data_IF_622178564904
#
_entry.id   IF_622178564904
#
_cell.length_a   1.000
_cell.length_b   1.000
_cell.length_c   1.000
_cell.angle_alpha   90.00
_cell.angle_beta   90.00
_cell.angle_gamma   90.00
#
_symmetry.space_group_name_H-M   'P 1'
#
loop_
_entity.id
_entity.type
_entity.pdbx_description
1 polymer ?
#
# COMPACT_ATOMS: atom_id res chain seq x y z
N UNK A 1 -6.14 6.10 2.14
CA UNK A 1 -4.75 5.40 2.05
C UNK A 1 -3.78 6.14 2.11
N UNK A 2 -4.29 7.35 0.73
CA UNK A 2 -3.29 8.38 0.09
C UNK A 2 -3.71 9.44 0.79
N UNK A 3 -4.45 10.30 1.51
CA UNK A 3 -4.13 11.35 2.64
C UNK A 3 -3.26 11.81 2.85
N UNK A 4 -2.32 11.03 2.93
CA UNK A 4 -0.95 11.88 3.81
C UNK A 4 -0.29 12.56 2.64
N UNK A 5 -0.16 12.12 1.11
CA UNK A 5 0.01 12.57 0.13
C UNK A 5 1.04 13.87 0.04
N UNK A 6 0.05 15.10 0.61
CA UNK A 6 0.85 16.21 0.87
C UNK A 6 1.99 15.91 1.96
N UNK A 7 1.66 15.62 2.86
CA UNK A 7 2.53 15.54 4.40
C UNK A 7 4.02 14.66 4.04
N UNK A 8 3.75 13.60 3.12
CA UNK A 8 5.09 12.69 3.02
C UNK A 8 5.93 13.18 1.74
N UNK A 9 4.87 13.24 0.67
CA UNK A 9 5.67 13.36 -1.15
C UNK A 9 5.90 14.42 -1.21
N UNK A 10 5.59 15.67 -0.73
CA UNK A 10 6.24 17.08 -0.56
C UNK A 10 8.00 17.25 0.16
N UNK A 11 8.30 16.43 1.03
CA UNK A 11 9.19 16.55 2.07
C UNK A 11 10.09 15.40 0.98
N UNK A 12 9.28 14.45 0.68
CA UNK A 12 10.49 13.09 -0.69
C UNK A 12 10.49 13.84 -1.26
N UNK A 13 10.49 14.75 -2.31
CA UNK A 13 10.77 16.08 -3.34
C UNK A 13 11.35 16.81 -3.21
N UNK A 14 11.59 16.78 -2.30
CA UNK A 14 12.66 18.55 -1.28
C UNK A 14 13.70 17.74 -0.84
N UNK A 15 13.91 16.12 -1.07
CA UNK A 15 15.43 15.46 -0.83
C UNK A 15 16.46 15.36 -2.09
N UNK A 16 17.54 15.81 -1.53
CA UNK A 16 18.24 15.78 -2.46
C UNK A 16 18.85 14.23 -2.82
N UNK A 17 18.78 13.18 -1.79
CA UNK A 17 19.30 11.85 -1.71
C UNK A 17 18.32 10.87 -2.43
N UNK A 18 18.75 10.02 -3.06
CA UNK A 18 17.30 9.28 -3.42
C UNK A 18 16.54 8.05 -2.99
N UNK A 19 18.16 8.03 -2.01
CA UNK A 19 17.57 6.63 -0.83
C UNK A 19 16.62 7.38 0.23
N UNK A 20 17.10 8.78 0.61
CA UNK A 20 15.78 9.46 1.53
C UNK A 20 14.75 9.89 0.68
N UNK A 21 14.60 10.54 -0.68
CA UNK A 21 13.42 10.07 -1.24
C UNK A 21 12.21 9.00 -1.03
N UNK A 22 13.32 7.81 -1.54
CA UNK A 22 12.84 6.35 -1.47
C UNK A 22 12.14 5.83 0.05
N UNK A 23 12.93 6.36 1.21
CA UNK A 23 11.96 6.16 2.49
C UNK A 23 10.91 6.71 3.28
N UNK A 24 10.83 8.31 2.65
CA UNK A 24 9.56 8.82 2.75
C UNK A 24 8.67 8.59 1.93
N UNK A 25 8.52 7.62 0.33
CA UNK A 25 7.75 7.29 -0.31
C UNK A 25 7.34 6.03 0.80
N UNK A 26 8.07 4.59 1.27
CA UNK A 26 7.76 3.83 1.90
C UNK A 26 7.17 4.36 3.36
N UNK A 27 7.26 4.98 4.00
CA UNK A 27 6.78 5.75 4.84
C UNK A 27 5.38 6.42 4.68
N UNK A 28 5.03 7.30 3.66
CA UNK A 28 3.79 7.72 3.06
C UNK A 28 3.07 6.21 2.73
N UNK A 29 3.49 4.83 2.31
CA UNK A 29 2.58 4.01 2.19
C UNK A 29 2.40 3.03 3.28
N UNK A 30 3.39 2.79 4.16
CA UNK A 30 2.96 3.03 5.61
C UNK A 30 2.12 3.40 6.51
N UNK A 31 1.84 4.86 6.30
CA UNK A 31 1.53 5.67 7.43
C UNK A 31 -0.06 5.50 6.77
N UNK A 32 -0.48 5.34 5.37
CA UNK A 32 -1.96 5.40 4.79
C UNK A 32 -2.41 3.93 5.34
N UNK A 33 -1.54 2.39 5.86
CA UNK A 33 -2.54 1.75 6.16
C UNK A 33 -3.26 1.33 7.10
N UNK A 34 -3.34 2.59 8.32
CA UNK A 34 -4.30 2.22 9.32
C UNK A 34 -5.52 2.75 9.30
N UNK A 35 -5.80 3.39 7.43
CA UNK A 35 -7.06 4.07 7.07
C UNK A 35 -7.87 2.27 6.39
N UNK A 36 -7.27 1.07 6.90
CA UNK A 36 -7.52 0.00 5.92
C UNK A 36 -8.33 -0.54 7.07
N UNK A 37 -8.31 -0.22 8.33
CA UNK A 37 -8.78 -1.37 9.65
C UNK A 37 -10.49 -0.98 9.77
N UNK A 38 -10.67 0.15 8.86
CA UNK A 38 -12.52 1.03 9.02
C UNK A 38 -12.70 -0.89 9.06
N UNK A 39 -14.13 -0.78 9.64
CA UNK A 39 -15.01 -1.89 9.19
C UNK A 39 -16.12 -1.39 8.72
N UNK A 40 -16.50 -0.22 8.86
CA UNK A 40 -17.57 0.49 7.94
C UNK A 40 -17.47 0.35 6.59
N UNK A 41 -18.21 -0.85 5.94
CA UNK A 41 -18.26 -0.79 4.20
C UNK A 41 -19.14 0.15 3.84
N UNK A 42 -18.30 0.67 3.02
CA UNK A 42 -19.31 1.54 2.23
C UNK A 42 -20.01 0.76 0.54
N UNK A 43 -20.81 1.24 0.32
CA UNK A 43 -21.51 0.76 -1.19
C UNK A 43 -20.36 0.79 -1.88
N UNK A 44 -20.43 -0.36 -2.65
CA UNK A 44 -19.72 -0.42 -4.36
C UNK A 44 -19.67 1.29 -5.13
N UNK A 45 -18.96 1.49 -5.87
CA UNK A 45 -19.17 2.52 -6.93
C UNK A 45 -19.88 1.69 -8.04
N UNK A 46 -20.82 2.50 -8.25
CA UNK A 46 -21.32 1.84 -10.04
C UNK A 46 -20.20 2.41 -10.89
N UNK A 47 -20.51 0.93 -12.35
CA UNK A 47 -20.10 1.34 -13.37
C UNK A 47 -19.70 2.54 -13.99
N UNK A 48 -18.59 3.43 -14.31
CA UNK A 48 -18.74 5.12 -14.61
C UNK A 48 -18.76 6.13 -13.58
N UNK A 49 -18.76 5.27 -12.43
CA UNK A 49 -18.95 6.43 -10.97
C UNK A 49 -17.26 7.18 -11.04
N UNK A 50 -17.48 8.21 -10.79
CA UNK A 50 -15.96 9.02 -10.96
C UNK A 50 -15.53 9.59 -9.50
N UNK A 51 -15.10 9.84 -8.70
CA UNK A 51 -14.38 11.11 -7.87
C UNK A 51 -13.64 11.92 -8.16
N UNK A 52 -14.14 13.28 -7.53
CA UNK A 52 -13.12 14.53 -8.11
C UNK A 52 -12.51 15.44 -6.82
N UNK A 53 -11.51 15.50 -6.22
CA UNK A 53 -11.13 16.65 -5.50
C UNK A 53 -9.78 17.16 -5.49
N UNK A 54 -9.54 18.00 -4.69
CA UNK A 54 -8.34 18.78 -4.49
C UNK A 54 -7.72 18.82 -3.03
N UNK A 55 -6.35 18.02 -2.79
CA UNK A 55 -5.67 18.12 -1.66
C UNK A 55 -5.36 19.70 -1.49
N UNK A 56 -5.17 19.76 -0.39
CA UNK A 56 -4.42 20.91 0.55
C UNK A 56 -3.12 21.59 -0.09
N UNK A 57 -2.50 20.46 -1.06
CA UNK A 57 -1.05 21.56 -1.13
C UNK A 57 -1.73 21.57 -2.59
N UNK A 58 -3.03 21.71 -3.13
CA UNK A 58 -3.49 21.81 -4.97
C UNK A 58 -2.98 20.66 -5.65
N UNK A 59 -2.70 19.24 -5.25
CA UNK A 59 -2.90 18.19 -5.70
C UNK A 59 -4.34 17.86 -6.41
N UNK A 60 -4.46 17.83 -7.50
CA UNK A 60 -5.69 17.09 -7.99
C UNK A 60 -6.11 15.68 -7.92
N UNK A 61 -7.44 15.05 -7.26
CA UNK A 61 -7.15 13.61 -7.40
C UNK A 61 -8.55 13.68 -8.06
N UNK A 62 -8.90 12.57 -9.13
CA UNK A 62 -9.51 11.65 -9.75
C UNK A 62 -9.82 10.10 -9.78
N UNK A 63 -10.68 9.54 -9.52
CA UNK A 63 -11.25 8.36 -9.43
C UNK A 63 -12.04 8.19 -10.28
N UNK A 64 -12.02 7.01 -10.66
CA UNK A 64 -13.06 6.35 -11.51
C UNK A 64 -13.17 4.33 -11.58
N UNK A 65 -14.06 4.18 -11.55
CA UNK A 65 -14.64 2.44 -11.45
C UNK A 65 -14.72 2.29 -12.77
N UNK A 66 -13.92 1.51 -13.31
CA UNK A 66 -13.52 1.26 -14.50
C UNK A 66 -14.32 0.01 -14.91
N UNK A 67 -14.64 -1.01 -14.17
CA UNK A 67 -14.72 -2.22 -14.36
C UNK A 67 -15.75 -3.05 -13.17
N UNK A 68 -16.51 -3.48 -13.25
CA UNK A 68 -17.84 -3.89 -12.57
C UNK A 68 -17.24 -5.47 -11.88
N UNK A 69 -16.92 -6.32 -12.89
CA UNK A 69 -16.72 -7.67 -13.01
C UNK A 69 -15.38 -8.40 -14.02
N UNK A 70 -14.21 -7.90 -13.27
CA UNK A 70 -13.88 -8.08 -12.02
C UNK A 70 -14.05 -6.19 -11.55
N UNK A 71 -13.89 -6.14 -10.16
CA UNK A 71 -14.31 -4.49 -10.07
C UNK A 71 -13.05 -3.90 -10.01
N UNK A 72 -12.84 -2.88 -10.56
CA UNK A 72 -11.41 -2.34 -10.85
C UNK A 72 -11.82 -0.93 -10.55
N UNK A 73 -10.90 -0.09 -9.93
CA UNK A 73 -11.18 1.05 -9.89
C UNK A 73 -9.71 1.52 -9.83
N UNK A 74 -9.72 3.15 -11.42
CA UNK A 74 -8.80 3.78 -10.85
C UNK A 74 -8.42 4.87 -10.34
N UNK A 75 -7.14 5.06 -10.09
CA UNK A 75 -7.14 6.60 -9.47
C UNK A 75 -5.77 7.48 -9.79
N UNK A 76 -5.71 8.72 -10.15
CA UNK A 76 -4.83 9.53 -10.31
C UNK A 76 -4.85 11.23 -9.66
N UNK A 77 -3.52 11.24 -8.80
CA UNK A 77 -3.34 12.56 -8.59
C UNK A 77 -2.11 13.03 -9.19
N UNK A 78 -3.08 14.55 -9.39
CA UNK A 78 -2.09 15.30 -9.97
C UNK A 78 -1.17 16.69 -9.15
N UNK A 79 -0.09 16.41 -9.26
CA UNK A 79 0.45 17.72 -8.44
C UNK A 79 1.81 18.23 -9.35
N UNK A 80 2.08 19.34 -8.38
CA UNK A 80 3.35 19.85 -9.13
C UNK A 80 4.59 19.15 -8.95
N UNK A 81 4.87 18.49 -7.87
CA UNK A 81 5.91 18.04 -7.24
C UNK A 81 5.69 16.54 -7.12
N UNK A 82 4.64 16.13 -7.39
CA UNK A 82 4.61 14.43 -7.51
C UNK A 82 3.14 14.21 -8.40
N UNK A 83 3.49 12.94 -8.60
CA UNK A 83 1.33 12.57 -9.23
C UNK A 83 2.07 11.05 -8.92
N UNK A 84 0.63 10.78 -8.30
CA UNK A 84 0.24 9.20 -7.93
C UNK A 84 -0.37 8.18 -9.10
N UNK A 85 -0.37 7.28 -9.34
CA UNK A 85 -1.10 6.77 -10.21
C UNK A 85 -1.23 5.35 -9.82
N UNK A 86 -2.67 4.48 -10.14
CA UNK A 86 -2.94 3.11 -10.02
C UNK A 86 -3.95 2.58 -10.58
N UNK A 87 -4.17 1.48 -10.51
CA UNK A 87 -5.87 0.92 -9.88
C UNK A 87 -6.06 -0.05 -8.44
N UNK A 88 -7.38 -0.29 -8.46
CA UNK A 88 -7.41 -1.37 -7.25
C UNK A 88 -8.00 -1.94 -8.05
N UNK A 89 -7.77 -3.56 -7.73
CA UNK A 89 -8.59 -4.77 -8.39
C UNK A 89 -8.80 -5.94 -7.48
N UNK A 90 -10.15 -5.82 -6.85
CA UNK A 90 -10.54 -6.47 -5.59
C UNK A 90 -10.84 -7.75 -5.93
N UNK A 91 -10.37 -8.36 -5.28
CA UNK A 91 -10.47 -10.07 -5.17
C UNK A 91 -10.85 -10.35 -3.65
N UNK A 92 -12.10 -10.88 -3.33
CA UNK A 92 -12.59 -11.47 -1.68
C UNK A 92 -12.61 -13.00 -2.06
N UNK A 93 -11.95 -13.24 -1.69
CA UNK A 93 -12.06 -14.94 -0.78
C UNK A 93 -12.09 -15.87 0.04
N UNK A 94 -13.15 -16.21 0.65
CA UNK A 94 -13.81 -17.04 1.82
C UNK A 94 -13.52 -18.55 2.82
N UNK A 95 -12.77 -18.42 3.42
CA UNK A 95 -12.20 -19.58 3.95
C UNK A 95 -13.05 -20.35 5.22
N UNK A 96 -14.05 -21.15 5.21
CA UNK A 96 -14.93 -21.57 6.61
C UNK A 96 -13.55 -22.43 7.52
N UNK A 97 -12.49 -23.17 6.79
CA UNK A 97 -11.67 -23.77 7.63
C UNK A 97 -10.50 -22.47 8.29
N UNK A 98 -10.53 -21.30 7.94
CA UNK A 98 -9.84 -20.27 8.46
C UNK A 98 -10.88 -19.62 9.15
N UNK A 99 -11.82 -20.07 9.14
CA UNK A 99 -12.66 -18.40 9.45
C UNK A 99 -12.30 -17.27 9.21
N UNK A 100 -12.07 -17.11 7.88
CA UNK A 100 -11.47 -15.84 7.70
C UNK A 100 -11.94 -15.62 6.13
N UNK A 101 -12.06 -14.09 5.58
CA UNK A 101 -12.06 -13.79 4.68
C UNK A 101 -10.62 -12.86 4.06
N UNK A 102 -9.91 -13.00 2.89
CA UNK A 102 -8.91 -12.41 2.84
C UNK A 102 -9.15 -11.55 1.15
N UNK A 103 -8.96 -10.56 1.64
CA UNK A 103 -9.75 -8.90 0.56
C UNK A 103 -7.61 -9.11 0.04
N UNK A 104 -7.48 -9.33 -0.93
CA UNK A 104 -6.62 -8.75 -1.76
C UNK A 104 -6.57 -7.64 -2.77
N UNK A 105 -5.89 -6.88 -3.12
CA UNK A 105 -5.39 -6.22 -4.23
C UNK A 105 -4.73 -6.42 -4.95
N UNK A 106 -4.87 -6.08 -6.51
CA UNK A 106 -3.57 -6.73 -7.15
C UNK A 106 -3.10 -5.41 -8.01
N UNK A 107 -3.50 -4.34 -7.76
CA UNK A 107 -3.30 -2.81 -8.63
C UNK A 107 -1.74 -2.58 -8.00
N UNK A 108 -1.05 -1.64 -8.84
CA UNK A 108 0.10 -1.34 -8.30
C UNK A 108 -0.01 -0.24 -8.27
N UNK A 109 0.41 0.99 -7.21
CA UNK A 109 0.85 2.41 -7.10
C UNK A 109 2.14 2.69 -7.57
N UNK A 110 2.10 3.90 -8.21
CA UNK A 110 3.07 4.36 -8.69
C UNK A 110 3.28 5.99 -8.34
N UNK A 111 4.20 5.82 -7.08
CA UNK A 111 4.67 7.58 -6.87
C UNK A 111 5.34 8.10 -8.34
N UNK A 112 5.42 9.23 -8.94
CA UNK A 112 6.21 9.90 -9.75
C UNK A 112 6.84 10.88 -9.54
N UNK A 113 8.13 11.24 -9.05
CA UNK A 113 8.68 12.81 -9.05
C UNK A 113 9.24 13.30 -10.31
N UNK A 114 8.83 14.57 -10.76
CA UNK A 114 9.42 15.39 -11.63
C UNK A 114 10.93 16.06 -11.45
N UNK A 115 11.77 15.96 -12.40
CA UNK A 115 13.20 16.67 -12.37
C UNK A 115 13.28 17.71 -11.03
N UNK A 116 14.04 17.99 -10.25
CA UNK A 116 14.07 18.99 -9.05
C UNK A 116 15.47 18.91 -9.21
N UNK A 117 15.99 20.09 -8.57
CA UNK A 117 17.48 21.06 -8.39
C UNK A 117 18.06 19.67 -7.65
N UNK A 118 19.07 19.43 -8.19
CA UNK A 118 20.21 18.37 -7.26
C UNK A 118 19.73 16.90 -8.03
N UNK A 119 18.32 16.56 -8.06
CA UNK A 119 18.28 15.00 -7.62
C UNK A 119 16.99 14.84 -9.09
N UNK A 120 17.13 13.88 -9.93
CA UNK A 120 16.65 13.69 -11.09
C UNK A 120 15.49 12.84 -10.94
N UNK A 121 14.12 13.21 -11.68
CA UNK A 121 12.72 12.71 -11.39
C UNK A 121 12.85 11.20 -11.48
N UNK A 122 11.94 10.71 -10.62
CA UNK A 122 11.83 8.97 -11.22
C UNK A 122 10.69 8.52 -10.45
N UNK A 123 10.15 7.18 -10.94
CA UNK A 123 8.99 6.58 -10.44
C UNK A 123 9.24 5.77 -9.17
N UNK A 124 8.75 5.49 -8.44
CA UNK A 124 9.06 4.43 -7.10
C UNK A 124 7.08 3.77 -7.56
N UNK A 125 7.44 2.21 -7.24
CA UNK A 125 6.35 1.72 -7.59
C UNK A 125 6.37 0.72 -6.71
N UNK A 126 4.91 0.46 -5.69
CA UNK A 126 4.77 -0.43 -4.86
C UNK A 126 3.43 -1.27 -5.06
N UNK A 127 3.11 -2.70 -4.85
CA UNK A 127 1.88 -3.20 -4.25
C UNK A 127 1.40 -2.63 -2.76
N UNK A 128 -0.18 -2.83 -2.82
CA UNK A 128 -0.51 -2.95 -1.89
C UNK A 128 -0.75 -3.93 -0.61
N UNK A 129 -0.72 -4.32 0.40
CA UNK A 129 -1.15 -5.27 1.08
C UNK A 129 -2.43 -5.90 0.73
N UNK A 130 -3.05 -7.32 1.42
CA UNK A 130 -3.59 -7.77 1.96
C UNK A 130 -4.46 -7.50 2.97
N UNK A 131 -5.83 -7.28 3.01
CA UNK A 131 -6.63 -7.79 4.36
C UNK A 131 -6.89 -9.16 4.90
N UNK A 132 -7.02 -9.26 5.67
CA UNK A 132 -7.62 -10.60 6.95
C UNK A 132 -8.79 -10.18 7.47
N UNK A 133 -9.92 -10.62 7.83
CA UNK A 133 -10.60 -10.27 8.23
C UNK A 133 -11.55 -11.84 8.97
N UNK A 134 -10.62 -12.01 10.13
CA UNK A 134 -11.47 -13.33 10.76
C UNK A 134 -12.31 -13.16 11.92
N UNK A 135 -12.50 -14.21 12.18
CA UNK A 135 -14.22 -14.58 13.18
C UNK A 135 -15.40 -14.25 12.64
N UNK A 136 -15.33 -14.57 11.31
CA UNK A 136 -16.66 -14.08 10.55
C UNK A 136 -17.79 -15.61 11.01
N UNK A 137 -17.66 -16.85 11.21
CA UNK A 137 -18.96 -17.38 11.48
C UNK A 137 -18.40 -17.49 13.22
N UNK A 138 -17.76 -17.48 13.89
CA UNK A 138 -17.14 -17.51 15.54
C UNK A 138 -16.31 -16.59 15.64
N UNK A 139 -16.42 -16.92 17.43
CA UNK A 139 -15.19 -15.71 17.91
C UNK A 139 -15.72 -14.05 17.64
N UNK A 140 -14.84 -13.67 17.77
CA UNK A 140 -14.14 -12.17 17.75
C UNK A 140 -13.75 -11.80 16.65
N UNK A 141 -14.43 -11.02 16.00
CA UNK A 141 -13.88 -10.38 14.48
C UNK A 141 -12.81 -9.57 14.82
N UNK A 142 -11.39 -9.74 13.70
CA UNK A 142 -10.59 -8.98 13.77
C UNK A 142 -10.49 -8.51 12.53
N UNK A 143 -9.66 -7.71 12.00
CA UNK A 143 -8.91 -7.06 11.01
C UNK A 143 -7.42 -6.35 11.17
N UNK A 144 -6.36 -7.64 10.35
CA UNK A 144 -5.25 -7.71 10.15
C UNK A 144 -4.81 -7.45 8.58
N UNK A 145 -3.24 -6.65 8.85
CA UNK A 145 -3.11 -6.04 7.16
C UNK A 145 -2.30 -7.15 7.37
N UNK A 146 -2.16 -7.83 6.37
CA UNK A 146 -0.91 -8.91 6.16
C UNK A 146 -0.55 -8.86 4.88
N UNK A 147 0.52 -9.83 4.87
CA UNK A 147 1.65 -9.88 2.95
C UNK A 147 3.06 -9.32 2.90
N UNK A 148 3.15 -9.30 1.99
CA UNK A 148 4.48 -8.46 1.64
C UNK A 148 3.76 -6.89 0.63
N UNK A 149 4.46 -5.51 1.19
CA UNK A 149 5.23 -4.66 0.22
C UNK A 149 5.95 -4.56 -0.15
N UNK A 150 6.04 -4.72 -1.56
CA UNK A 150 7.61 -4.32 -2.33
C UNK A 150 7.34 -3.26 -3.06
N UNK A 151 8.89 -2.00 -2.94
CA UNK A 151 8.49 -0.94 -3.55
C UNK A 151 9.84 -1.08 -4.23
N UNK A 152 9.37 -0.31 -5.49
CA UNK A 152 11.23 -0.83 -6.51
C UNK A 152 11.40 0.68 -7.10
N UNK A 153 12.50 1.08 -6.81
CA UNK A 153 12.84 2.42 -7.91
C UNK A 153 14.10 1.98 -8.97
N UNK A 154 13.83 1.36 -10.12
CA UNK A 154 14.63 1.26 -10.99
C UNK A 154 15.17 2.19 -11.45
N UNK A 155 15.26 3.16 -11.62
CA UNK A 155 16.17 4.08 -12.15
C UNK A 155 17.32 4.53 -10.83
N UNK A 156 17.30 4.66 -9.30
CA UNK A 156 17.88 4.75 -8.58
C UNK A 156 18.36 3.38 -8.27
N UNK A 157 18.02 2.04 -8.49
CA UNK A 157 18.52 0.69 -8.16
C UNK A 157 18.05 0.06 -6.92
N UNK A 158 16.78 1.03 -5.89
CA UNK A 158 16.53 0.49 -4.64
C UNK A 158 15.37 -0.05 -4.78
N UNK A 159 15.56 -0.76 -3.61
CA UNK A 159 14.41 -2.04 -3.25
C UNK A 159 13.94 -1.73 -1.59
N UNK A 160 12.60 -2.25 -1.67
CA UNK A 160 12.40 -1.94 -0.27
C UNK A 160 11.15 -3.81 -0.14
N UNK A 161 11.33 -4.64 0.46
CA UNK A 161 10.64 -5.09 1.21
C UNK A 161 10.09 -4.85 2.48
N UNK A 162 8.68 -5.12 2.97
CA UNK A 162 7.80 -4.72 4.01
C UNK A 162 7.58 -5.58 3.96
N UNK A 163 7.20 -6.72 5.24
CA UNK A 163 6.34 -8.05 5.63
C UNK A 163 5.77 -7.28 6.81
N UNK A 164 4.38 -7.55 6.50
CA UNK A 164 3.32 -7.09 7.45
C UNK A 164 2.86 -8.55 8.16
N UNK A 165 3.03 -8.16 9.51
CA UNK A 165 2.70 -9.03 10.72
C UNK A 165 2.98 -10.79 9.80
N UNK A 166 4.52 -10.49 10.06
CA UNK A 166 5.30 -11.61 9.68
C UNK A 166 5.33 -12.70 10.64
N UNK A 167 5.58 -12.83 11.67
CA UNK A 167 5.43 -13.69 12.98
C UNK A 167 3.63 -14.43 13.28
N UNK A 168 2.82 -13.49 12.74
CA UNK A 168 1.24 -13.89 12.48
C UNK A 168 1.45 -15.51 12.23
N UNK A 169 0.62 -16.29 13.20
CA UNK A 169 0.06 -17.92 12.72
C UNK A 169 -0.88 -17.91 12.11
N UNK A 170 -0.60 -18.45 10.82
CA UNK A 170 -1.68 -18.82 9.68
C UNK A 170 -2.00 -20.04 9.80
N UNK A 171 -3.15 -20.58 10.04
CA UNK A 171 -4.58 -21.88 10.00
C UNK A 171 -4.41 -21.97 11.53
N UNK A 172 -5.00 -23.40 11.85
CA UNK A 172 -5.31 -24.06 12.79
C UNK A 172 -4.49 -23.83 13.76
N UNK A 173 -2.97 -23.88 13.78
CA UNK A 173 -1.86 -23.61 14.85
C UNK A 173 -1.82 -22.62 15.94
N UNK A 174 -3.34 -21.08 15.09
CA UNK A 174 -3.40 -19.91 16.13
C UNK A 174 -4.08 -20.07 16.78
N UNK A 175 -5.38 -21.10 16.39
CA UNK A 175 -6.46 -21.58 17.52
C UNK A 175 -6.19 -22.27 18.62
N UNK A 176 -4.92 -23.20 18.90
CA UNK A 176 -4.17 -23.43 20.29
C UNK A 176 -3.51 -22.94 20.42
N UNK A 177 -2.92 -21.66 20.33
CA UNK A 177 -1.63 -21.06 20.69
C UNK A 177 -1.96 -19.82 21.90
N UNK A 178 -2.07 -20.23 23.67
CA UNK A 178 -2.20 -19.26 24.24
C UNK A 178 -1.52 -18.07 24.24
N UNK A 179 -0.28 -18.20 23.14
CA UNK A 179 0.40 -16.51 23.36
C UNK A 179 0.17 -15.74 22.28
N UNK A 180 -0.67 -14.62 22.71
CA UNK A 180 -1.10 -13.73 21.17
C UNK A 180 -0.12 -13.44 20.57
N UNK A 181 0.18 -13.51 19.42
CA UNK A 181 1.03 -13.48 18.09
C UNK A 181 0.81 -11.98 18.18
N UNK A 182 2.16 -11.12 18.35
CA UNK A 182 2.22 -10.03 18.17
C UNK A 182 1.18 -9.39 16.34
N UNK A 183 0.54 -8.32 17.04
CA UNK A 183 -0.21 -7.88 15.95
C UNK A 183 0.11 -6.78 15.60
N UNK A 184 0.15 -5.91 14.38
CA UNK A 184 0.72 -4.66 13.82
C UNK A 184 2.35 -4.72 13.98
N UNK A 185 2.80 -5.38 13.51
CA UNK A 185 3.98 -5.28 13.31
C UNK A 185 4.49 -5.55 12.17
N UNK A 186 5.51 -4.84 12.15
CA UNK A 186 6.43 -4.74 10.42
C UNK A 186 7.77 -5.34 10.52
N UNK A 187 8.47 -5.57 9.43
CA UNK A 187 9.77 -5.62 9.69
C UNK A 187 9.80 -5.45 7.65
N UNK A 188 11.10 -5.03 7.42
CA UNK A 188 11.46 -4.65 6.05
C UNK A 188 13.01 -4.44 6.20
N UNK A 189 13.35 -4.37 4.62
CA UNK A 189 14.91 -3.90 4.47
C UNK A 189 15.21 -3.16 3.32
N UNK A 190 15.96 -2.60 2.90
CA UNK A 190 16.21 -1.80 1.89
C UNK A 190 17.05 -2.15 1.42
N UNK A 191 17.18 -2.56 -0.26
CA UNK A 191 18.72 -3.25 -1.17
C UNK A 191 18.72 -1.97 -2.06
N UNK A 192 20.14 -2.23 -1.89
CA UNK A 192 21.07 -1.78 -3.53
C UNK A 192 21.15 -2.40 -4.55
N UNK A 193 19.83 -3.05 -5.43
CA UNK A 193 20.14 -3.68 -6.31
C UNK A 193 21.06 -3.66 -7.40
N UNK A 194 21.86 -2.46 -7.23
CA UNK A 194 23.39 -1.85 -8.19
C UNK A 194 24.41 -2.93 -8.49
N UNK A 195 24.26 -3.84 -7.17
CA UNK A 195 25.08 -4.93 -7.14
C UNK A 195 24.84 -5.72 -7.58
N UNK A 196 25.26 -7.16 -7.62
CA UNK A 196 25.10 -8.61 -7.21
C UNK A 196 26.02 -9.61 -6.55
N UNK A 197 25.18 -10.42 -4.90
CA UNK A 197 23.53 -10.64 -4.96
C UNK A 197 23.28 -8.55 -4.35
N UNK A 198 22.34 -8.51 -4.14
CA UNK A 198 21.80 -6.95 -3.99
C UNK A 198 22.53 -7.18 -2.48
N UNK A 199 22.70 -5.72 -1.98
CA UNK A 199 23.35 -5.22 -0.45
C UNK A 199 22.28 -4.77 0.39
N UNK A 200 22.04 -4.87 1.49
CA UNK A 200 20.90 -4.06 2.55
C UNK A 200 21.87 -2.80 2.91
N UNK A 201 21.08 -1.47 2.76
CA UNK A 201 22.01 0.07 3.39
C UNK A 201 20.75 0.11 4.35
#
# INVERSE_FOLDING_TARGET
>A
LMLYAPTFLNVAYAQNDALERFKYVVTFAVAGLHHSIGQLKPFNPILGETFQSTLNDGTDVSCEHTSHHPPISNFQFTGEKYSIAGFVLWHASMSVKSNAMLNTNKGPVRVTFPDAEGLPGTTIEYNLPYLQIGGLLWGDRTVDIMGNMVFEDKKNRLQCELRLNPDAKSGMGGMFSSSKTPTDSLRGVILDTSVSPPREI
#
